data_IF_598642481978
#
_entry.id   IF_598642481978
#
_cell.length_a   1.000
_cell.length_b   1.000
_cell.length_c   1.000
_cell.angle_alpha   90.00
_cell.angle_beta   90.00
_cell.angle_gamma   90.00
#
_symmetry.space_group_name_H-M   'P 1'
#
loop_
_entity.id
_entity.type
_entity.pdbx_description
1 polymer ?
#
# COMPACT_ATOMS: atom_id res chain seq x y z
N UNK A 1 23.09 -18.36 27.72
CA UNK A 1 22.01 -16.69 27.27
C UNK A 1 22.89 -15.43 26.77
N UNK A 2 22.87 -15.59 25.45
CA UNK A 2 23.77 -14.42 25.10
C UNK A 2 22.81 -13.16 24.44
N UNK A 3 22.86 -12.36 25.41
CA UNK A 3 22.43 -11.21 24.94
C UNK A 3 22.88 -10.63 23.88
N UNK A 4 22.05 -10.67 22.54
CA UNK A 4 22.13 -10.06 21.54
C UNK A 4 21.53 -8.43 22.05
N UNK A 5 22.80 -7.41 22.13
CA UNK A 5 23.02 -6.09 21.37
C UNK A 5 21.67 -5.92 20.88
N UNK A 6 21.17 -5.06 21.18
CA UNK A 6 19.89 -4.13 20.47
C UNK A 6 20.45 -3.86 19.05
N UNK A 7 20.71 -4.58 17.96
CA UNK A 7 21.25 -4.40 16.45
C UNK A 7 20.60 -2.55 16.47
N UNK A 8 21.33 -1.49 16.22
CA UNK A 8 20.48 -0.20 16.12
C UNK A 8 21.13 0.15 14.84
N UNK A 9 20.32 0.58 13.77
CA UNK A 9 21.34 1.80 12.39
C UNK A 9 21.73 2.64 12.87
N UNK A 10 23.24 2.95 12.45
CA UNK A 10 24.21 4.23 12.78
C UNK A 10 23.32 5.52 12.68
N UNK A 11 23.27 6.60 13.30
CA UNK A 11 23.00 7.81 12.87
C UNK A 11 22.87 8.72 11.66
N UNK A 12 24.07 8.28 11.37
CA UNK A 12 24.66 8.55 9.59
C UNK A 12 23.24 7.90 8.69
N UNK A 13 22.42 6.75 8.74
CA UNK A 13 22.21 6.13 7.62
C UNK A 13 20.53 6.28 8.54
N UNK A 14 20.28 6.90 9.72
CA UNK A 14 18.66 7.27 9.95
C UNK A 14 18.66 8.75 9.55
N UNK A 15 19.53 9.48 9.60
CA UNK A 15 19.83 11.11 9.12
C UNK A 15 19.38 10.86 7.42
N UNK A 16 20.10 9.66 6.68
CA UNK A 16 19.85 9.96 5.32
C UNK A 16 18.96 9.14 5.01
N UNK A 17 17.81 7.94 6.02
CA UNK A 17 16.54 7.69 5.55
C UNK A 17 15.51 8.84 6.02
N UNK A 18 15.81 9.38 6.91
CA UNK A 18 15.16 10.52 7.39
C UNK A 18 14.58 11.71 6.13
N UNK A 19 16.00 11.92 5.91
CA UNK A 19 15.75 12.38 4.10
C UNK A 19 14.97 11.96 3.30
N UNK A 20 14.92 11.03 3.36
CA UNK A 20 14.31 10.30 2.14
C UNK A 20 13.21 9.84 1.96
N UNK A 21 12.62 9.72 3.55
CA UNK A 21 11.45 9.95 3.74
C UNK A 21 10.42 10.85 3.41
N UNK A 22 11.29 11.93 4.07
CA UNK A 22 10.70 13.53 4.02
C UNK A 22 9.97 13.41 2.73
N UNK A 23 11.50 13.49 1.48
CA UNK A 23 11.14 13.84 0.23
C UNK A 23 10.22 13.12 -0.88
N UNK A 24 9.97 11.85 -0.10
CA UNK A 24 9.07 10.81 -0.70
C UNK A 24 7.79 11.30 -0.12
N UNK A 25 7.54 12.02 1.02
CA UNK A 25 6.17 12.42 1.37
C UNK A 25 6.13 14.00 1.16
N UNK A 26 6.72 14.43 0.59
CA UNK A 26 6.39 15.82 -0.21
C UNK A 26 6.32 15.36 -1.66
N UNK A 27 7.14 14.42 -2.10
CA UNK A 27 6.54 14.26 -3.61
C UNK A 27 5.12 13.92 -3.38
N UNK A 28 4.62 12.94 -2.86
CA UNK A 28 2.77 12.44 -2.80
C UNK A 28 1.89 13.94 -2.51
N UNK A 29 2.25 14.31 -1.17
CA UNK A 29 1.64 15.66 -1.45
C UNK A 29 1.27 16.19 -2.54
N UNK A 30 2.89 16.57 -2.84
CA UNK A 30 2.60 17.42 -4.09
C UNK A 30 1.69 17.05 -5.12
N UNK A 31 2.03 15.86 -5.39
CA UNK A 31 1.16 14.90 -6.76
C UNK A 31 -0.59 14.99 -6.19
N UNK A 32 -0.67 14.73 -5.24
CA UNK A 32 -1.93 14.73 -4.19
C UNK A 32 -3.08 16.25 -4.86
N UNK A 33 -2.15 17.08 -4.39
CA UNK A 33 -2.97 18.67 -4.70
C UNK A 33 -2.71 18.85 -6.44
N UNK A 34 -2.13 18.52 -7.21
CA UNK A 34 -2.35 18.65 -8.13
C UNK A 34 -3.61 17.77 -8.61
N UNK A 35 -3.44 16.65 -8.21
CA UNK A 35 -4.56 15.87 -8.58
C UNK A 35 -5.92 16.09 -8.13
N UNK A 36 -6.27 17.02 -7.11
CA UNK A 36 -7.18 17.73 -6.52
C UNK A 36 -7.65 19.36 -7.65
N UNK A 37 -6.27 19.57 -7.93
CA UNK A 37 -6.71 21.03 -8.69
C UNK A 37 -7.25 20.74 -10.23
N UNK A 38 -6.70 19.43 -10.91
CA UNK A 38 -7.25 18.89 -11.98
C UNK A 38 -8.62 18.33 -12.24
N UNK A 39 -9.26 18.41 -11.02
CA UNK A 39 -10.46 18.30 -11.83
C UNK A 39 -11.01 16.50 -11.85
N UNK A 40 -9.74 15.37 -11.37
CA UNK A 40 -9.96 14.56 -11.43
C UNK A 40 -11.03 13.51 -11.37
N UNK A 41 -12.23 14.11 -10.49
CA UNK A 41 -12.90 13.46 -9.77
C UNK A 41 -14.59 14.16 -9.77
N UNK A 42 -14.27 15.36 -11.53
CA UNK A 42 -15.44 15.76 -11.99
C UNK A 42 -15.83 14.92 -12.86
N UNK A 43 -17.15 14.54 -12.83
CA UNK A 43 -17.72 13.49 -14.18
C UNK A 43 -17.16 14.66 -15.36
N UNK A 44 -17.39 13.96 -16.20
CA UNK A 44 -16.74 14.43 -17.47
C UNK A 44 -18.65 15.78 -17.75
N UNK A 45 -19.63 15.11 -17.39
CA UNK A 45 -20.96 15.60 -17.30
C UNK A 45 -20.97 16.81 -17.30
N UNK A 46 -20.46 16.95 -15.87
CA UNK A 46 -20.11 18.47 -15.41
C UNK A 46 -19.32 19.20 -16.15
N UNK A 47 -18.22 19.00 -17.13
CA UNK A 47 -17.38 19.42 -18.12
C UNK A 47 -18.25 20.16 -19.13
N UNK A 48 -19.06 19.53 -19.94
CA UNK A 48 -20.16 19.51 -21.05
C UNK A 48 -20.81 20.57 -21.24
N UNK A 49 -20.95 21.18 -20.26
CA UNK A 49 -22.16 21.97 -20.31
C UNK A 49 -23.60 21.89 -20.97
N UNK A 50 -24.35 23.06 -21.62
CA UNK A 50 -25.43 22.78 -22.55
C UNK A 50 -25.72 21.88 -23.72
N UNK A 51 -24.65 21.73 -24.30
CA UNK A 51 -24.07 20.15 -25.36
C UNK A 51 -24.52 18.78 -24.90
N UNK A 52 -24.40 18.54 -23.33
CA UNK A 52 -24.23 16.97 -22.65
C UNK A 52 -25.79 16.72 -23.14
N UNK A 53 -26.38 17.06 -23.71
CA UNK A 53 -27.75 16.00 -24.08
C UNK A 53 -27.82 15.40 -24.87
N UNK A 54 -26.99 15.01 -25.58
CA UNK A 54 -26.96 14.04 -26.73
C UNK A 54 -26.53 12.76 -26.21
N UNK A 55 -27.12 11.85 -26.20
CA UNK A 55 -27.20 10.40 -26.43
C UNK A 55 -25.96 10.02 -25.84
N UNK A 56 -25.31 10.13 -24.56
CA UNK A 56 -23.95 9.17 -24.22
C UNK A 56 -24.14 7.66 -24.09
N UNK A 57 -23.74 6.72 -25.34
CA UNK A 57 -24.23 5.48 -25.37
C UNK A 57 -23.65 4.49 -24.27
N UNK A 58 -24.14 4.10 -23.90
CA UNK A 58 -24.09 2.72 -22.70
C UNK A 58 -22.97 2.43 -22.47
N UNK A 59 -22.14 2.56 -23.53
CA UNK A 59 -20.40 1.95 -23.46
C UNK A 59 -19.36 3.22 -22.92
N UNK A 60 -19.53 4.35 -23.28
CA UNK A 60 -18.78 5.56 -22.75
C UNK A 60 -19.19 5.83 -20.78
N UNK A 61 -20.75 5.80 -20.62
CA UNK A 61 -20.98 5.45 -19.68
C UNK A 61 -20.18 4.30 -18.61
N UNK A 62 -20.09 3.43 -19.19
CA UNK A 62 -19.51 2.18 -18.44
C UNK A 62 -17.83 2.81 -18.56
N UNK A 63 -17.43 2.92 -19.23
CA UNK A 63 -15.64 3.66 -19.35
C UNK A 63 -15.64 4.96 -18.51
N UNK A 64 -16.70 5.62 -18.19
CA UNK A 64 -16.80 6.59 -17.20
C UNK A 64 -16.18 6.07 -15.46
N UNK A 65 -17.30 4.90 -15.62
CA UNK A 65 -17.41 4.53 -14.79
C UNK A 65 -16.38 3.63 -13.84
N UNK A 66 -16.04 2.76 -14.81
CA UNK A 66 -14.05 2.16 -14.58
C UNK A 66 -13.14 3.21 -14.52
N UNK A 67 -13.21 4.54 -14.76
CA UNK A 67 -12.30 4.99 -14.89
C UNK A 67 -12.26 6.08 -13.53
N UNK A 68 -13.23 6.51 -13.18
CA UNK A 68 -13.45 6.93 -11.76
C UNK A 68 -13.24 5.86 -10.54
N UNK A 69 -13.94 4.70 -10.57
CA UNK A 69 -13.45 3.45 -9.58
C UNK A 69 -12.08 3.13 -9.52
N UNK A 70 -11.34 3.19 -10.81
CA UNK A 70 -9.57 2.73 -11.04
C UNK A 70 -8.94 4.19 -10.08
N UNK A 71 -9.11 5.54 -10.03
CA UNK A 71 -9.15 6.53 -9.74
C UNK A 71 -8.78 6.95 -8.18
N UNK A 72 -10.42 5.88 -7.96
CA UNK A 72 -10.70 6.35 -6.48
C UNK A 72 -9.59 5.28 -5.83
N UNK A 73 -8.94 3.93 -5.89
CA UNK A 73 -8.37 2.75 -5.91
C UNK A 73 -6.91 3.13 -5.63
N UNK A 74 -6.69 4.30 -7.45
CA UNK A 74 -5.13 5.08 -6.83
C UNK A 74 -5.16 5.94 -5.74
N UNK A 75 -6.01 6.91 -5.36
CA UNK A 75 -6.24 7.86 -4.41
C UNK A 75 -6.21 6.72 -3.15
N UNK A 76 -6.91 5.99 -3.11
CA UNK A 76 -7.11 4.76 -1.73
C UNK A 76 -5.51 4.20 -1.21
N UNK A 77 -4.80 3.73 -2.18
CA UNK A 77 -3.36 3.46 -2.29
C UNK A 77 -2.12 4.05 -1.95
N UNK A 78 -2.60 5.40 -2.32
CA UNK A 78 -1.53 6.51 -2.32
C UNK A 78 -1.64 6.98 -0.77
N UNK A 79 -2.89 7.47 -0.31
CA UNK A 79 -3.30 7.52 0.85
C UNK A 79 -3.20 6.43 2.11
N UNK A 80 -2.58 5.52 1.70
CA UNK A 80 -2.30 4.28 2.78
C UNK A 80 -0.81 4.02 2.34
N UNK A 81 0.08 4.90 1.96
CA UNK A 81 1.53 4.80 1.42
C UNK A 81 1.64 5.93 1.97
N UNK A 82 1.32 7.08 2.40
CA UNK A 82 1.39 8.47 3.06
C UNK A 82 1.31 8.23 4.64
N UNK A 83 0.06 7.17 5.22
CA UNK A 83 0.54 6.25 6.68
C UNK A 83 1.82 5.91 6.55
N UNK A 84 1.82 5.18 6.04
CA UNK A 84 3.31 3.93 5.82
C UNK A 84 4.50 4.61 5.55
N UNK A 85 4.67 6.00 5.07
CA UNK A 85 5.88 6.93 5.45
C UNK A 85 5.52 7.41 6.92
N UNK A 86 4.39 8.24 7.33
CA UNK A 86 4.40 8.62 8.77
C UNK A 86 4.95 7.58 9.89
N UNK A 87 4.47 6.55 9.82
CA UNK A 87 4.81 5.81 10.23
C UNK A 87 5.95 5.57 10.87
N UNK A 88 7.07 5.12 9.11
CA UNK A 88 8.25 5.12 8.70
C UNK A 88 8.92 6.28 9.67
N UNK A 89 8.74 7.33 9.57
CA UNK A 89 9.31 9.01 9.96
C UNK A 89 9.04 8.45 11.45
N UNK A 90 8.10 8.27 12.31
CA UNK A 90 8.26 7.75 13.51
C UNK A 90 9.19 7.02 14.25
N UNK A 91 9.13 5.81 13.23
CA UNK A 91 10.15 4.97 13.78
C UNK A 91 11.92 5.13 13.68
N UNK A 92 11.83 6.24 12.60
CA UNK A 92 13.44 7.03 12.70
C UNK A 92 13.28 7.79 14.12
N UNK A 93 12.39 8.90 14.78
CA UNK A 93 12.11 9.45 15.76
C UNK A 93 12.34 8.50 16.62
N UNK A 94 12.09 7.16 16.82
CA UNK A 94 12.15 6.54 18.15
C UNK A 94 13.15 5.41 18.15
N UNK A 95 14.09 5.58 17.12
CA UNK A 95 15.46 4.63 16.35
C UNK A 95 15.27 3.33 16.78
N UNK A 96 13.99 2.95 16.33
CA UNK A 96 13.42 1.43 15.73
C UNK A 96 13.50 1.29 14.08
N UNK A 97 13.86 2.17 13.62
CA UNK A 97 13.72 2.23 11.69
C UNK A 97 14.84 1.25 11.70
N UNK A 98 14.69 0.33 10.19
CA UNK A 98 15.51 -0.36 10.33
C UNK A 98 15.49 -1.95 10.75
N UNK A 99 14.47 -2.41 11.55
CA UNK A 99 14.90 -2.98 12.47
C UNK A 99 13.61 -3.93 11.89
N UNK A 100 13.77 -5.45 11.32
CA UNK A 100 12.75 -6.30 11.25
C UNK A 100 11.45 -6.34 12.47
N UNK A 101 10.70 -6.35 12.55
CA UNK A 101 9.77 -6.62 13.15
C UNK A 101 9.72 -8.17 13.80
N UNK A 102 10.29 -9.15 12.77
CA UNK A 102 9.57 -10.57 12.78
C UNK A 102 11.07 -10.89 13.52
N UNK A 103 12.32 -10.65 13.18
CA UNK A 103 13.54 -11.50 13.06
C UNK A 103 14.22 -10.60 13.88
N UNK A 104 13.74 -9.47 14.24
CA UNK A 104 14.27 -8.18 15.07
C UNK A 104 16.61 -7.84 14.50
N UNK A 105 16.61 -8.58 13.25
CA UNK A 105 17.62 -8.15 12.57
C UNK A 105 17.38 -6.70 11.78
N UNK A 106 18.71 -6.41 11.82
CA UNK A 106 18.90 -5.06 10.71
C UNK A 106 18.41 -5.31 9.34
N UNK A 107 17.35 -4.73 8.47
CA UNK A 107 16.97 -4.82 7.06
C UNK A 107 18.10 -4.27 5.99
N UNK A 108 18.27 -5.40 5.02
CA UNK A 108 19.76 -4.14 4.57
C UNK A 108 19.30 -3.36 4.11
N UNK A 109 20.19 -2.20 3.46
CA UNK A 109 20.33 -1.02 3.23
C UNK A 109 19.70 -0.47 1.55
N UNK A 110 20.05 -1.60 0.94
CA UNK A 110 19.46 -1.44 -0.45
C UNK A 110 17.84 -2.32 -0.67
N UNK A 111 17.15 -2.64 0.72
CA UNK A 111 15.74 -2.92 0.34
C UNK A 111 14.85 -1.90 0.89
N UNK A 112 16.12 -0.58 2.05
CA UNK A 112 15.34 0.14 2.49
C UNK A 112 15.54 1.49 1.74
N UNK A 113 16.41 1.31 0.98
CA UNK A 113 16.41 2.35 0.08
C UNK A 113 15.44 2.25 -1.59
N UNK A 114 15.32 1.05 -1.67
CA UNK A 114 14.06 0.82 -2.76
C UNK A 114 12.93 0.59 -2.26
N UNK A 115 12.77 0.64 -0.87
CA UNK A 115 11.25 0.34 -0.13
C UNK A 115 11.64 1.13 1.22
N UNK A 116 11.61 2.26 1.36
CA UNK A 116 11.95 3.01 2.60
C UNK A 116 10.58 3.02 4.18
N UNK A 117 9.36 2.14 3.47
CA UNK A 117 8.77 1.94 4.30
C UNK A 117 8.69 0.58 4.97
N UNK A 118 9.30 -0.17 4.52
CA UNK A 118 9.43 -1.97 4.81
C UNK A 118 10.01 -1.94 6.55
N UNK A 119 9.05 -2.71 6.67
CA UNK A 119 9.41 -3.27 8.39
C UNK A 119 9.61 -4.82 8.41
N UNK A 120 9.51 -5.30 7.90
CA UNK A 120 10.45 -7.03 7.63
C UNK A 120 11.56 -6.83 6.64
N UNK A 121 12.52 -8.14 6.77
CA UNK A 121 13.61 -8.42 5.44
C UNK A 121 12.53 -8.94 4.39
N UNK A 122 13.80 -9.68 3.50
CA UNK A 122 13.29 -10.25 2.48
C UNK A 122 12.18 -11.44 2.71
N UNK A 123 13.44 -12.46 3.62
CA UNK A 123 13.16 -13.90 4.18
C UNK A 123 11.86 -13.99 5.08
N UNK A 124 11.64 -12.94 6.02
CA UNK A 124 10.31 -12.84 6.78
C UNK A 124 9.46 -12.77 5.94
N UNK A 125 9.23 -11.72 5.37
CA UNK A 125 8.07 -11.08 4.38
C UNK A 125 7.73 -12.27 3.18
N UNK A 126 9.20 -13.16 2.95
CA UNK A 126 8.77 -14.39 2.08
C UNK A 126 7.74 -15.33 2.24
N UNK A 127 8.09 -15.38 3.94
CA UNK A 127 7.77 -16.64 4.76
C UNK A 127 6.54 -16.16 4.71
N UNK A 128 6.15 -15.03 5.57
CA UNK A 128 4.60 -14.56 6.22
C UNK A 128 3.69 -14.80 4.53
N UNK A 129 4.28 -13.99 3.15
CA UNK A 129 3.63 -14.27 1.83
C UNK A 129 3.06 -15.98 1.48
N UNK A 130 4.11 -16.84 2.28
CA UNK A 130 3.94 -18.03 2.04
C UNK A 130 3.10 -19.00 3.07
N UNK A 131 3.29 -18.37 4.12
CA UNK A 131 1.93 -19.03 4.99
C UNK A 131 0.72 -18.42 5.20
N UNK A 132 0.33 -17.09 4.18
CA UNK A 132 -0.62 -16.59 4.04
C UNK A 132 -1.55 -17.20 2.69
N UNK A 133 -0.73 -17.40 2.15
CA UNK A 133 -0.95 -18.22 0.74
C UNK A 133 -1.74 -19.76 1.23
N UNK A 134 -1.05 -20.54 1.99
CA UNK A 134 -1.34 -22.05 2.73
C UNK A 134 -2.52 -21.48 3.40
N UNK A 135 -2.68 -20.61 4.15
CA UNK A 135 -4.07 -20.40 4.81
C UNK A 135 -5.09 -20.53 3.93
N UNK A 136 -5.05 -19.08 2.78
CA UNK A 136 -5.98 -18.90 2.21
C UNK A 136 -6.52 -20.26 1.13
N UNK A 137 -5.54 -20.79 1.26
CA UNK A 137 -5.74 -22.46 0.36
C UNK A 137 -6.16 -23.42 0.95
N UNK A 138 -5.97 -23.49 2.77
CA UNK A 138 -7.12 -24.33 3.36
C UNK A 138 -8.29 -23.98 3.48
N UNK A 139 -8.70 -21.97 3.77
CA UNK A 139 -9.67 -21.48 4.05
C UNK A 139 -10.56 -22.35 2.42
N UNK A 140 -9.93 -21.94 1.92
CA UNK A 140 -11.28 -22.09 0.31
C UNK A 140 -11.42 -23.58 -0.28
N UNK A 141 -10.57 -24.44 0.54
CA UNK A 141 -10.34 -26.18 0.53
C UNK A 141 -11.89 -26.54 0.95
N UNK A 142 -11.78 -26.00 2.54
CA UNK A 142 -12.90 -25.91 3.49
C UNK A 142 -14.21 -25.60 3.12
N UNK A 143 -14.37 -23.74 2.95
CA UNK A 143 -15.41 -23.26 1.93
C UNK A 143 -16.32 -24.72 1.06
N UNK A 144 -14.78 -24.77 0.29
CA UNK A 144 -15.86 -25.70 -0.82
C UNK A 144 -15.97 -27.16 -0.43
N UNK A 145 -15.65 -27.71 0.55
CA UNK A 145 -15.86 -29.19 1.34
C UNK A 145 -17.13 -28.65 1.89
N UNK A 146 -17.38 -27.78 2.23
CA UNK A 146 -18.62 -27.28 2.96
C UNK A 146 -20.24 -27.01 1.63
N UNK A 147 -20.03 -26.30 1.15
CA UNK A 147 -20.72 -26.61 -0.45
C UNK A 147 -21.37 -27.75 -0.60
N UNK A 148 -20.05 -28.65 -1.13
CA UNK A 148 -20.62 -30.24 -1.52
C UNK A 148 -20.92 -30.90 -0.53
N UNK A 149 -21.03 -31.17 0.89
CA UNK A 149 -21.88 -31.07 1.62
C UNK A 149 -23.59 -30.80 1.90
N UNK A 150 -23.42 -29.43 1.42
CA UNK A 150 -24.82 -28.67 1.74
C UNK A 150 -25.56 -29.26 0.48
N UNK A 151 -25.20 -29.39 -1.03
CA UNK A 151 -25.21 -29.65 -2.08
C UNK A 151 -26.25 -31.24 -1.91
N UNK A 152 -24.91 -32.12 -1.28
CA UNK A 152 -25.66 -33.60 -0.95
C UNK A 152 -26.71 -34.06 -0.07
N UNK A 153 -26.81 -32.45 0.80
CA UNK A 153 -28.16 -32.91 2.10
C UNK A 153 -29.50 -32.36 1.52
N UNK A 154 -29.45 -32.06 0.15
CA UNK A 154 -30.80 -31.96 -0.91
C UNK A 154 -31.39 -32.55 -1.45
#
# INVERSE_FOLDING_TARGET
>A
MTEKKPVKMDQKDLDFFEALLVERRRELVAAQTNSENTNVFHSQKDQGGELAGYSNHLADAASDYTSLETNFDLAAREGKYLVYLEEALQRVKNGTFGICKVCKNLIPKTRLEAVPTATKCVDCKEETKRKEREDSRIEMARLFAEQQRREQKM
#
